data_IF_211089463938
#
_entry.id   IF_211089463938
#
_cell.length_a   1.000
_cell.length_b   1.000
_cell.length_c   1.000
_cell.angle_alpha   90.00
_cell.angle_beta   90.00
_cell.angle_gamma   90.00
#
_symmetry.space_group_name_H-M   'P 1'
#
loop_
_entity.id
_entity.type
_entity.pdbx_description
1 polymer ?
#
# COMPACT_ATOMS: atom_id res chain seq x y z
N UNK A 1 -10.49 -8.81 4.10
CA UNK A 1 -10.02 -8.27 3.16
C UNK A 1 -8.60 -8.08 3.68
N UNK A 2 -7.38 -8.02 2.65
CA UNK A 2 -6.15 -8.36 3.46
C UNK A 2 -5.33 -7.50 2.24
N UNK A 3 -4.05 -7.05 3.15
CA UNK A 3 -3.21 -6.27 2.55
C UNK A 3 -1.71 -6.69 2.11
N UNK A 4 -1.38 -6.99 0.76
CA UNK A 4 -0.40 -7.70 0.96
C UNK A 4 0.44 -7.31 -0.29
N UNK A 5 1.81 -6.98 0.67
CA UNK A 5 3.30 -6.84 -0.18
C UNK A 5 3.57 -7.63 -1.84
N UNK A 6 3.62 -7.03 -2.45
CA UNK A 6 3.79 -7.88 -3.93
C UNK A 6 5.41 -7.69 -3.70
N UNK A 7 5.92 -6.70 -3.98
CA UNK A 7 7.00 -6.60 -4.73
C UNK A 7 8.03 -5.30 -3.43
N UNK A 8 8.92 -5.29 -3.08
CA UNK A 8 9.45 -4.16 -2.34
C UNK A 8 10.87 -3.86 -2.98
N UNK A 9 11.06 -2.70 -3.64
CA UNK A 9 12.16 -2.37 -4.42
C UNK A 9 13.17 -1.52 -3.57
N UNK A 10 14.35 -0.95 -3.93
CA UNK A 10 14.99 0.50 -3.71
C UNK A 10 14.15 1.80 -3.06
N UNK A 11 13.49 1.71 -4.20
CA UNK A 11 12.89 3.42 -3.89
C UNK A 11 11.23 3.08 -4.31
N UNK A 12 10.59 1.86 -4.18
CA UNK A 12 9.49 1.72 -4.48
C UNK A 12 8.76 0.59 -4.03
N UNK A 13 7.59 0.18 -3.82
CA UNK A 13 7.25 -1.23 -3.53
C UNK A 13 5.45 -1.24 -4.05
N UNK A 14 4.89 -2.28 -4.30
CA UNK A 14 3.85 -2.69 -5.00
C UNK A 14 2.97 -3.56 -3.74
N UNK A 15 1.64 -3.41 -3.56
CA UNK A 15 0.89 -3.82 -2.47
C UNK A 15 -0.30 -4.04 -3.46
N UNK A 16 -1.12 -5.10 -2.91
CA UNK A 16 -2.17 -5.70 -3.32
C UNK A 16 -3.39 -5.56 -2.33
N UNK A 17 -4.67 -5.20 -2.36
CA UNK A 17 -6.15 -5.04 -1.67
C UNK A 17 -6.42 -5.98 -1.94
N UNK A 18 -6.70 -7.17 -1.08
CA UNK A 18 -7.30 -8.09 -1.71
C UNK A 18 -9.00 -8.09 -0.78
N UNK A 19 -9.73 -8.13 -1.80
CA UNK A 19 -11.18 -7.41 -1.15
C UNK A 19 -12.20 -8.88 -1.83
N UNK A 20 -11.55 -10.14 -2.05
CA UNK A 20 -12.50 -10.65 -2.21
C UNK A 20 -12.21 -11.28 -3.74
N UNK A 21 -13.58 -11.27 -4.88
CA UNK A 21 -13.98 -11.45 -6.02
C UNK A 21 -13.40 -10.55 -7.22
N UNK A 22 -13.48 -9.31 -6.99
CA UNK A 22 -13.43 -8.01 -7.70
C UNK A 22 -12.18 -7.57 -7.95
N UNK A 23 -11.72 -7.26 -8.99
CA UNK A 23 -10.44 -6.02 -9.01
C UNK A 23 -10.22 -5.19 -8.79
N UNK A 24 -11.52 -4.66 -8.54
CA UNK A 24 -11.54 -3.41 -8.22
C UNK A 24 -12.77 -3.16 -7.12
N UNK A 25 -12.61 -2.25 -6.13
CA UNK A 25 -13.29 -2.16 -4.69
C UNK A 25 -14.44 -1.95 -5.40
N UNK A 26 -15.35 -1.94 -4.43
CA UNK A 26 -16.71 -1.54 -4.45
C UNK A 26 -16.93 0.31 -4.64
N UNK A 27 -15.87 0.51 -3.56
CA UNK A 27 -15.48 2.19 -3.70
C UNK A 27 -13.91 2.45 -2.96
N UNK A 28 -13.40 3.70 -3.74
CA UNK A 28 -12.33 3.56 -3.53
C UNK A 28 -12.04 3.97 -1.94
N UNK A 29 -10.28 3.48 -1.85
CA UNK A 29 -10.28 3.59 -0.75
C UNK A 29 -8.95 4.54 -0.36
N UNK A 30 -8.28 4.91 1.39
CA UNK A 30 -7.22 5.52 1.33
C UNK A 30 -6.31 4.96 1.45
N UNK A 31 -5.24 5.35 1.19
CA UNK A 31 -3.94 4.51 1.19
C UNK A 31 -3.11 6.34 1.92
N UNK A 32 -2.16 5.52 2.93
CA UNK A 32 -1.08 5.96 3.53
C UNK A 32 -0.07 6.20 3.76
N UNK A 33 0.75 6.73 3.97
CA UNK A 33 2.25 5.76 4.24
C UNK A 33 2.96 6.63 5.68
N UNK A 34 3.60 5.94 6.45
CA UNK A 34 3.83 6.91 7.46
C UNK A 34 2.92 7.90 8.07
N UNK A 35 1.86 7.50 8.09
CA UNK A 35 0.40 8.45 8.45
C UNK A 35 0.15 9.61 7.70
N UNK A 36 0.55 9.63 6.49
CA UNK A 36 0.66 10.32 5.38
C UNK A 36 -0.25 9.86 4.59
N UNK A 37 -1.43 10.96 3.83
CA UNK A 37 -2.09 10.24 2.59
C UNK A 37 -1.08 10.31 1.31
N UNK A 38 -1.39 8.86 0.76
CA UNK A 38 -0.47 9.16 -0.45
C UNK A 38 -1.87 9.10 -1.82
N UNK A 39 -2.66 8.00 -1.46
CA UNK A 39 -4.08 8.10 -2.41
C UNK A 39 -4.93 8.39 -1.33
N UNK A 40 -5.99 9.66 -1.80
CA UNK A 40 -6.86 10.01 -1.22
C UNK A 40 -8.54 8.74 -1.56
N UNK A 41 -8.48 8.41 -3.13
CA UNK A 41 -9.57 7.47 -3.68
C UNK A 41 -8.82 6.71 -4.73
N UNK A 42 -7.98 5.83 -4.17
CA UNK A 42 -7.86 4.63 -5.04
C UNK A 42 -8.67 3.75 -5.12
N UNK A 43 -8.77 3.40 -6.76
CA UNK A 43 -9.90 2.96 -7.26
C UNK A 43 -9.30 1.24 -7.43
N UNK A 44 -7.93 1.06 -7.45
CA UNK A 44 -7.86 0.11 -8.44
C UNK A 44 -7.44 -0.87 -6.96
N UNK A 45 -7.16 -2.41 -7.02
CA UNK A 45 -6.73 -3.06 -6.20
C UNK A 45 -5.38 -3.60 -5.83
N UNK A 46 -4.70 -3.17 -6.67
CA UNK A 46 -3.21 -2.93 -6.67
C UNK A 46 -2.37 -1.87 -6.81
N UNK A 47 -1.62 -1.02 -6.24
CA UNK A 47 -0.74 0.48 -6.04
C UNK A 47 0.35 0.50 -5.61
N UNK A 48 0.67 1.16 -6.22
CA UNK A 48 2.46 1.56 -5.89
C UNK A 48 3.07 2.73 -5.65
N UNK A 49 3.80 2.35 -4.31
CA UNK A 49 4.32 3.36 -3.67
C UNK A 49 5.87 4.09 -4.30
N UNK A 50 6.02 5.29 -4.49
CA UNK A 50 7.33 5.58 -4.92
C UNK A 50 7.60 6.79 -4.18
N UNK A 51 9.15 7.46 -4.76
CA UNK A 51 10.15 8.44 -3.75
C UNK A 51 10.37 7.82 -2.49
N UNK A 52 10.84 6.33 -2.40
CA UNK A 52 11.11 6.31 -1.09
C UNK A 52 12.44 6.39 -0.83
N UNK A 53 13.19 6.15 0.51
CA UNK A 53 14.31 5.88 0.19
C UNK A 53 14.75 4.09 0.36
N UNK A 54 16.31 4.50 0.35
CA UNK A 54 16.70 2.93 0.20
C UNK A 54 16.70 1.66 1.50
N UNK A 55 16.46 0.95 2.03
CA UNK A 55 16.72 0.49 3.29
C UNK A 55 16.26 0.87 4.47
N UNK A 56 14.55 1.40 4.41
CA UNK A 56 14.15 2.35 5.33
C UNK A 56 13.16 1.18 5.29
N UNK A 57 12.60 1.48 6.88
CA UNK A 57 11.29 0.93 6.95
C UNK A 57 10.16 1.75 7.26
N UNK A 58 8.97 1.65 6.67
CA UNK A 58 7.65 2.08 6.37
C UNK A 58 6.56 1.50 6.74
N UNK A 59 5.64 2.03 7.61
CA UNK A 59 4.25 1.64 7.38
C UNK A 59 3.10 2.16 6.63
N UNK A 60 2.22 1.30 5.67
CA UNK A 60 1.24 1.79 4.74
C UNK A 60 -0.31 1.02 5.62
N UNK A 61 -0.86 2.16 5.60
CA UNK A 61 -2.20 1.66 6.08
C UNK A 61 -3.16 2.09 4.85
N UNK A 62 -4.23 1.25 5.03
CA UNK A 62 -5.43 1.44 3.83
C UNK A 62 -6.31 1.49 4.70
N UNK A 63 -7.52 2.28 4.52
CA UNK A 63 -8.71 2.65 4.76
C UNK A 63 -9.39 2.40 4.09
N UNK A 64 -10.70 1.03 4.04
CA UNK A 64 -11.65 0.36 2.86
C UNK A 64 -13.22 0.38 3.54
N UNK A 65 -13.81 0.54 2.99
CA UNK A 65 -15.32 -0.22 3.65
C UNK A 65 -15.57 -0.07 5.35
N UNK A 66 -15.07 1.06 6.04
CA UNK A 66 -14.50 0.59 7.47
C UNK A 66 -13.93 -0.15 8.18
N UNK A 67 -13.06 -0.62 7.67
CA UNK A 67 -12.29 -1.29 7.91
C UNK A 67 -10.61 -0.72 8.03
N UNK A 68 -9.67 -0.88 8.92
CA UNK A 68 -8.16 -0.37 8.63
C UNK A 68 -7.14 -1.48 8.74
N UNK A 69 -6.93 -1.46 7.76
CA UNK A 69 -5.34 -2.46 7.26
C UNK A 69 -4.07 -1.63 7.07
N UNK A 70 -2.88 -2.75 8.08
CA UNK A 70 -1.61 -1.86 8.16
C UNK A 70 -0.48 -3.16 7.40
N UNK A 71 0.84 -2.79 7.25
CA UNK A 71 1.75 -3.34 6.77
C UNK A 71 2.74 -2.84 6.79
N UNK A 72 3.86 -3.25 7.50
CA UNK A 72 5.07 -2.61 7.60
C UNK A 72 6.39 -3.55 6.64
N UNK A 73 6.56 -2.74 6.10
CA UNK A 73 8.28 -3.20 5.18
C UNK A 73 9.11 -2.37 5.59
N UNK A 74 10.04 -3.12 4.66
CA UNK A 74 11.69 -2.29 4.75
C UNK A 74 12.05 -2.28 3.04
N UNK A 75 12.33 -1.32 2.53
CA UNK A 75 12.86 -1.30 1.09
C UNK A 75 14.28 -1.91 1.34
N UNK A 76 14.76 -2.41 -0.26
CA UNK A 76 15.52 -2.82 -0.52
C UNK A 76 16.89 -1.86 -0.79
N UNK A 77 18.13 -2.28 0.10
CA UNK A 77 19.58 -1.46 0.35
C UNK A 77 19.80 -1.50 -0.26
N UNK A 78 20.39 -0.10 -1.03
CA UNK A 78 21.17 0.40 -1.86
C UNK A 78 22.53 0.29 -2.07
N UNK A 79 23.14 -0.66 -2.52
CA UNK A 79 24.49 -0.99 -2.33
C UNK A 79 25.95 -0.42 -3.28
#
# INVERSE_FOLDING_TARGET
MNLSLIRSMTRSAVFELENGLCYRPAHPFTVTLNGETVYDACETNVFSLFSLLPGTEYTVGVQAEGESLSCTFTTEAET
#
